data_IF_048371795227
#
_entry.id   IF_048371795227
#
_cell.length_a   1.000
_cell.length_b   1.000
_cell.length_c   1.000
_cell.angle_alpha   90.00
_cell.angle_beta   90.00
_cell.angle_gamma   90.00
#
_symmetry.space_group_name_H-M   'P 1'
#
loop_
_entity.id
_entity.type
_entity.pdbx_description
1 polymer ?
#
# COMPACT_ATOMS: atom_id res chain seq x y z
N UNK A 1 -5.63 6.76 2.34
CA UNK A 1 -4.91 6.60 1.24
C UNK A 1 -3.57 7.26 0.63
N UNK A 2 -2.62 7.10 0.76
CA UNK A 2 -1.77 8.01 0.24
C UNK A 2 -0.40 7.16 -0.67
N UNK A 3 -0.17 7.76 -1.77
CA UNK A 3 0.87 6.88 -2.35
C UNK A 3 2.13 7.93 -2.60
N UNK A 4 3.06 7.14 -2.64
CA UNK A 4 4.49 8.02 -2.96
C UNK A 4 5.68 6.90 -3.51
N UNK A 5 6.64 7.60 -4.51
CA UNK A 5 7.33 6.76 -4.95
C UNK A 5 8.75 6.28 -4.24
N UNK A 6 8.66 6.58 -2.91
CA UNK A 6 9.72 6.44 -1.62
C UNK A 6 11.07 6.19 -2.11
N UNK A 7 11.61 6.92 -3.00
CA UNK A 7 12.78 7.20 -3.94
C UNK A 7 13.47 6.05 -4.54
N UNK A 8 12.79 5.21 -4.90
CA UNK A 8 12.64 4.09 -6.08
C UNK A 8 12.88 4.36 -7.34
N UNK A 9 13.83 3.74 -7.95
CA UNK A 9 14.40 4.65 -9.33
C UNK A 9 13.14 4.77 -10.21
N UNK A 10 13.16 5.84 -11.36
CA UNK A 10 12.27 6.04 -11.45
C UNK A 10 12.03 4.88 -12.41
N UNK A 11 12.65 3.86 -12.86
CA UNK A 11 12.12 2.60 -13.81
C UNK A 11 11.54 1.57 -13.12
N UNK A 12 11.74 1.83 -11.37
CA UNK A 12 11.11 0.68 -10.40
C UNK A 12 9.72 0.20 -10.26
N UNK A 13 8.87 0.92 -11.39
CA UNK A 13 7.49 0.61 -11.72
C UNK A 13 7.10 -0.08 -10.17
N UNK A 14 7.05 0.43 -9.48
CA UNK A 14 6.69 0.57 -7.73
C UNK A 14 6.07 1.66 -6.86
N UNK A 15 4.84 1.86 -6.47
CA UNK A 15 4.97 3.23 -5.51
C UNK A 15 4.71 1.99 -4.29
N UNK A 16 5.14 2.74 -2.97
CA UNK A 16 5.17 2.52 -1.41
C UNK A 16 3.88 3.26 -1.24
N UNK A 17 2.35 2.53 -0.32
CA UNK A 17 1.19 2.73 0.20
C UNK A 17 1.22 2.94 1.73
N UNK A 18 0.35 3.67 2.06
CA UNK A 18 0.28 3.72 3.25
C UNK A 18 -0.86 4.30 4.11
N UNK A 19 -1.72 4.42 5.00
CA UNK A 19 -2.57 4.67 5.71
C UNK A 19 -2.35 6.12 5.76
N UNK A 20 -3.20 7.12 5.76
CA UNK A 20 -2.83 8.48 6.14
C UNK A 20 -4.11 9.61 7.22
N UNK A 21 -3.98 9.54 8.38
CA UNK A 21 -4.70 10.47 8.51
C UNK A 21 -4.77 12.09 8.18
N UNK A 22 -6.05 12.43 7.42
CA UNK A 22 -5.59 13.85 6.41
C UNK A 22 -6.47 14.53 7.87
N UNK A 23 -6.96 14.64 8.64
CA UNK A 23 -7.52 15.58 9.98
C UNK A 23 -5.85 15.79 10.88
N UNK A 24 -5.34 14.80 11.25
CA UNK A 24 -4.25 15.03 11.89
C UNK A 24 -2.55 14.93 11.03
N UNK A 25 -3.15 15.20 9.77
CA UNK A 25 -1.76 15.34 8.53
C UNK A 25 -0.54 13.87 8.98
N UNK A 26 -1.08 13.15 9.51
CA UNK A 26 0.15 11.98 10.38
C UNK A 26 -0.16 10.58 9.41
N UNK A 27 0.78 9.73 8.96
CA UNK A 27 0.74 8.18 8.33
C UNK A 27 -0.09 7.52 9.73
N UNK A 28 -0.57 6.57 9.68
CA UNK A 28 -0.91 5.47 10.67
C UNK A 28 -1.04 3.74 9.83
N UNK A 29 -0.50 3.50 10.89
CA UNK A 29 -0.43 1.80 10.24
C UNK A 29 -2.11 0.98 9.73
N UNK A 30 -2.33 0.26 9.28
CA UNK A 30 -3.57 -0.43 9.24
C UNK A 30 -4.93 -0.33 10.11
N UNK A 31 -5.72 0.26 10.11
CA UNK A 31 -6.30 0.00 11.34
C UNK A 31 -6.83 -1.98 11.33
N UNK A 32 -7.30 -2.58 12.52
CA UNK A 32 -7.54 -3.59 12.74
C UNK A 32 -8.85 -3.92 11.68
N UNK A 33 -8.38 -5.46 10.66
CA UNK A 33 -9.26 -6.05 10.14
C UNK A 33 -9.17 -5.16 8.49
N UNK A 34 -9.01 -4.10 8.65
CA UNK A 34 -8.22 -3.89 7.20
C UNK A 34 -7.20 -4.38 6.28
N UNK A 35 -8.07 -4.78 5.31
CA UNK A 35 -7.24 -5.63 4.47
C UNK A 35 -6.59 -4.72 2.91
N UNK A 36 -5.48 -5.49 2.44
CA UNK A 36 -5.23 -4.07 1.05
C UNK A 36 -4.85 -5.54 -0.08
N UNK A 37 -5.26 -5.48 -0.97
CA UNK A 37 -5.02 -6.23 -1.77
C UNK A 37 -4.85 -5.63 -3.29
N UNK A 38 -3.94 -6.54 -4.27
CA UNK A 38 -3.85 -6.24 -5.56
C UNK A 38 -3.96 -7.12 -6.53
N UNK A 39 -4.36 -6.95 -7.70
CA UNK A 39 -5.14 -7.07 -9.04
C UNK A 39 -3.97 -7.33 -9.75
N UNK A 40 -3.69 -8.97 -9.90
CA UNK A 40 -2.96 -9.36 -11.03
C UNK A 40 -3.07 -10.49 -11.79
N UNK A 41 -3.65 -9.80 -13.05
CA UNK A 41 -3.75 -10.90 -14.15
C UNK A 41 -5.83 -11.00 -13.82
N UNK A 42 -5.71 -12.53 -13.33
CA UNK A 42 -7.19 -12.96 -12.89
C UNK A 42 -7.35 -12.98 -11.54
N UNK A 43 -6.23 -12.76 -10.60
CA UNK A 43 -6.17 -12.70 -9.26
C UNK A 43 -6.50 -11.95 -8.84
N UNK A 44 -6.50 -11.98 -7.28
CA UNK A 44 -6.15 -10.42 -6.57
C UNK A 44 -4.94 -11.37 -5.28
N UNK A 45 -4.09 -10.86 -4.79
CA UNK A 45 -3.17 -11.05 -3.97
C UNK A 45 -3.08 -10.21 -2.98
N UNK A 46 -3.55 -10.63 -1.37
CA UNK A 46 -3.57 -10.33 -0.26
C UNK A 46 -1.88 -9.16 0.26
N UNK A 47 -1.93 -8.14 0.04
CA UNK A 47 -0.49 -7.38 0.43
C UNK A 47 -0.12 -7.40 1.75
N UNK A 48 0.92 -7.47 1.82
CA UNK A 48 1.22 -7.82 3.23
C UNK A 48 2.47 -6.76 3.71
N UNK A 49 2.50 -5.87 4.75
CA UNK A 49 3.02 -4.94 4.87
C UNK A 49 5.01 -5.25 4.46
N UNK A 50 5.67 -4.07 4.37
CA UNK A 50 7.28 -4.10 4.29
C UNK A 50 7.60 -4.88 5.16
N UNK A 51 7.35 -4.43 6.55
CA UNK A 51 7.38 -5.12 7.89
C UNK A 51 7.37 -6.07 7.75
N UNK A 52 6.17 -6.85 7.59
CA UNK A 52 5.66 -8.12 8.12
C UNK A 52 6.41 -9.52 6.90
N UNK A 53 6.66 -8.14 5.47
CA UNK A 53 7.64 -9.32 4.94
C UNK A 53 9.22 -9.47 5.55
N UNK A 54 9.54 -8.51 5.90
CA UNK A 54 10.93 -8.46 6.26
C UNK A 54 10.98 -8.43 7.86
N UNK A 55 10.53 -8.86 8.79
CA UNK A 55 10.37 -9.47 10.25
C UNK A 55 10.95 -9.62 10.72
N UNK A 56 12.24 -9.45 9.90
CA UNK A 56 14.22 -9.99 11.01
C UNK A 56 14.78 -8.89 10.45
N UNK A 57 14.76 -7.78 9.73
CA UNK A 57 15.80 -6.85 9.36
C UNK A 57 15.46 -5.09 9.87
N UNK A 58 14.07 -5.02 10.33
CA UNK A 58 13.91 -3.76 10.19
C UNK A 58 13.34 -3.34 11.64
N UNK A 59 13.86 -4.27 13.04
CA UNK A 59 13.77 -4.28 14.28
C UNK A 59 11.79 -3.93 14.44
N UNK A 60 11.40 -3.22 16.02
CA UNK A 60 9.73 -3.56 16.27
C UNK A 60 9.11 -1.94 15.37
N UNK A 61 8.38 -2.63 14.34
CA UNK A 61 7.47 -1.19 13.83
C UNK A 61 6.30 -0.36 14.39
N UNK A 62 7.48 0.76 13.85
CA UNK A 62 6.65 1.94 14.74
C UNK A 62 5.37 2.55 14.32
N UNK A 63 4.47 3.02 15.11
CA UNK A 63 3.36 3.25 14.94
C UNK A 63 3.44 4.72 13.12
N UNK A 64 2.75 4.29 12.71
CA UNK A 64 2.67 5.18 11.17
C UNK A 64 3.72 4.69 9.99
N UNK A 65 4.74 3.58 10.73
CA UNK A 65 5.81 3.42 9.64
C UNK A 65 5.55 2.05 8.92
N UNK A 66 3.97 1.30 8.75
CA UNK A 66 3.58 0.67 8.06
C UNK A 66 3.58 0.74 6.70
N UNK A 67 4.21 -0.11 5.58
CA UNK A 67 3.71 0.37 4.61
C UNK A 67 3.99 -0.73 3.46
N UNK A 68 2.84 -0.91 2.18
CA UNK A 68 3.07 -1.77 1.30
C UNK A 68 3.82 -1.12 -0.09
N UNK A 69 3.90 -2.32 -0.98
CA UNK A 69 4.21 -1.89 -2.43
C UNK A 69 3.56 -2.39 -3.06
N UNK A 70 2.93 -1.53 -4.07
CA UNK A 70 2.24 -1.71 -5.19
C UNK A 70 2.90 -1.34 -6.86
N UNK A 71 2.37 -2.25 -7.79
CA UNK A 71 2.98 -1.83 -9.00
C UNK A 71 2.50 -1.12 -9.74
N UNK A 72 3.03 -0.54 -10.83
CA UNK A 72 2.51 0.66 -11.23
C UNK A 72 1.16 0.31 -12.37
N UNK A 73 -0.06 1.20 -12.31
CA UNK A 73 -1.12 1.13 -13.35
C UNK A 73 -2.02 -0.45 -12.74
N UNK A 74 -1.45 -1.08 -11.36
CA UNK A 74 -2.36 -1.71 -11.22
C UNK A 74 -3.62 -1.74 -10.42
N UNK A 75 -4.39 -2.17 -10.67
CA UNK A 75 -5.82 -2.32 -9.36
C UNK A 75 -5.80 -3.32 -8.38
N UNK A 76 -6.05 -1.82 -7.42
CA UNK A 76 -5.79 -2.68 -5.46
C UNK A 76 -7.26 -2.13 -5.05
N UNK A 77 -7.35 -3.01 -4.28
CA UNK A 77 -8.95 -2.73 -3.24
C UNK A 77 -8.31 -3.10 -1.99
N UNK A 78 -9.08 -1.96 -1.24
CA UNK A 78 -9.08 -1.93 0.51
C UNK A 78 -10.29 -2.68 0.54
N UNK A 79 -10.46 -3.57 1.34
CA UNK A 79 -11.64 -4.37 2.53
C UNK A 79 -11.62 -3.87 3.33
N UNK A 80 -12.86 -3.45 4.20
CA UNK A 80 -13.04 -2.76 5.36
C UNK A 80 -14.11 -3.74 6.10
N UNK A 81 -13.99 -4.17 7.60
CA UNK A 81 -14.64 -4.30 8.18
C UNK A 81 -16.51 -3.29 8.00
N UNK A 82 -17.87 -4.20 7.29
CA UNK A 82 -18.72 -3.55 7.43
C UNK A 82 -18.96 -2.12 6.23
N UNK A 83 -17.96 -2.77 5.27
CA UNK A 83 -17.82 -1.17 4.14
C UNK A 83 -17.92 -2.03 2.98
N UNK A 84 -18.39 -1.49 1.86
CA UNK A 84 -18.05 -2.17 0.80
C UNK A 84 -16.67 -2.09 0.17
N UNK A 85 -16.05 -2.94 -0.71
CA UNK A 85 -14.67 -2.66 -0.54
C UNK A 85 -14.94 -1.50 -1.75
N UNK A 86 -13.48 -1.01 -1.73
CA UNK A 86 -12.92 0.36 -1.98
C UNK A 86 -11.95 -0.07 -3.18
N UNK A 87 -12.44 -0.19 -4.50
CA UNK A 87 -11.28 -0.33 -5.49
C UNK A 87 -10.61 1.11 -5.79
N UNK A 88 -9.41 1.04 -6.62
CA UNK A 88 -8.57 2.61 -7.11
C UNK A 88 -7.68 1.48 -7.92
N UNK A 89 -7.08 2.51 -8.89
CA UNK A 89 -5.79 1.86 -9.74
C UNK A 89 -4.65 2.97 -9.09
N UNK A 90 -3.57 1.90 -9.25
CA UNK A 90 -2.06 2.94 -9.34
C UNK A 90 -1.91 3.70 -10.47
N UNK A 91 -1.66 4.93 -10.26
CA UNK A 91 -1.22 5.70 -11.47
C UNK A 91 0.23 4.76 -12.11
N UNK A 92 0.04 5.57 -13.83
CA UNK A 92 1.18 5.07 -14.25
C UNK A 92 1.91 6.73 -14.59
N UNK A 93 3.07 6.18 -14.23
CA UNK A 93 4.39 7.47 -14.59
C UNK A 93 4.10 7.58 -16.10
N UNK A 94 3.45 8.35 -16.84
CA UNK A 94 4.02 8.41 -18.40
C UNK A 94 5.46 7.86 -18.44
N UNK A 95 5.45 7.15 -19.93
CA UNK A 95 6.76 6.60 -20.45
C UNK A 95 7.22 8.27 -21.10
N UNK A 96 8.66 8.84 -20.76
CA UNK A 96 8.91 9.46 -21.27
C UNK A 96 9.06 10.10 -23.24
#
# INVERSE_FOLDING_TARGET
>A
IRLFSGGAHPSSQIYYLDFYDTSCKEPRNAPEGYELWAVTGTSAVKLKSVEEHFKNEFGPLKPGQEKFVVGQGSSCFLVRPHHPNFMFSIPRCPEP
#
